data_IF_290782759358
#
_entry.id   IF_290782759358
#
_cell.length_a   1.000
_cell.length_b   1.000
_cell.length_c   1.000
_cell.angle_alpha   90.00
_cell.angle_beta   90.00
_cell.angle_gamma   90.00
#
_symmetry.space_group_name_H-M   'P 1'
#
loop_
_entity.id
_entity.type
_entity.pdbx_description
1 polymer ?
#
# COMPACT_ATOMS: atom_id res chain seq x y z
N UNK A 1 -1.83 7.76 -7.00
CA UNK A 1 -0.68 9.19 -6.93
C UNK A 1 -1.34 10.27 -6.99
N UNK A 2 -2.25 10.63 -7.96
CA UNK A 2 -2.75 11.83 -8.00
C UNK A 2 -3.39 12.82 -6.85
N UNK A 3 -4.11 11.78 -5.83
CA UNK A 3 -4.51 12.48 -4.95
C UNK A 3 -3.47 12.87 -3.64
N UNK A 4 -2.30 12.31 -3.99
CA UNK A 4 -1.66 13.07 -3.04
C UNK A 4 -0.61 13.74 -2.84
N UNK A 5 0.07 14.40 -3.93
CA UNK A 5 1.01 15.51 -4.55
C UNK A 5 2.25 14.28 -4.63
N UNK A 6 2.32 12.98 -4.44
CA UNK A 6 4.04 12.68 -4.56
C UNK A 6 3.93 11.91 -5.53
N UNK A 7 5.08 11.41 -6.27
CA UNK A 7 5.73 11.00 -6.83
C UNK A 7 6.42 9.75 -6.68
N UNK A 8 6.09 8.86 -7.62
CA UNK A 8 6.73 7.48 -7.55
C UNK A 8 7.64 6.80 -6.73
N UNK A 9 8.87 7.74 -7.27
CA UNK A 9 10.27 7.70 -6.54
C UNK A 9 9.73 8.36 -5.43
N UNK A 10 9.14 9.80 -4.83
CA UNK A 10 8.98 9.80 -3.42
C UNK A 10 8.67 8.60 -2.82
N UNK A 11 7.65 8.08 -2.96
CA UNK A 11 6.93 6.76 -2.27
C UNK A 11 7.83 5.65 -2.23
N UNK A 12 8.76 5.52 -3.47
CA UNK A 12 9.53 4.38 -3.08
C UNK A 12 10.37 4.71 -1.68
N UNK A 13 11.36 6.05 -1.95
CA UNK A 13 11.76 6.88 -0.76
C UNK A 13 11.42 6.93 0.41
N UNK A 14 9.77 6.82 0.69
CA UNK A 14 9.23 6.97 2.11
C UNK A 14 9.27 5.43 2.13
N UNK A 15 9.00 4.53 1.10
CA UNK A 15 8.68 3.15 2.03
C UNK A 15 9.95 2.13 2.12
N UNK A 16 11.16 2.60 1.57
CA UNK A 16 12.04 2.54 2.05
C UNK A 16 12.16 0.79 0.66
N UNK A 17 11.24 0.81 -0.30
CA UNK A 17 11.38 -0.46 -1.22
C UNK A 17 12.21 -0.60 -2.30
N UNK A 18 12.04 -1.08 -3.21
CA UNK A 18 12.39 -0.90 -4.63
C UNK A 18 11.36 -0.76 -5.33
N UNK A 19 11.55 0.16 -6.63
CA UNK A 19 10.41 0.36 -7.78
C UNK A 19 9.59 -0.87 -8.15
N UNK A 20 10.40 -2.06 -8.28
CA UNK A 20 9.57 -3.41 -8.68
C UNK A 20 8.81 -3.95 -7.92
N UNK A 21 9.17 -3.40 -6.43
CA UNK A 21 7.91 -3.84 -4.85
C UNK A 21 7.39 -2.69 -5.06
N UNK A 22 6.95 -1.93 -5.59
CA UNK A 22 5.90 -0.49 -6.05
C UNK A 22 5.13 -1.18 -6.86
N UNK A 23 5.35 -1.41 -8.11
CA UNK A 23 4.96 -2.30 -8.63
C UNK A 23 3.60 -3.38 -8.71
N UNK A 24 4.53 -4.14 -7.80
CA UNK A 24 4.03 -5.27 -7.78
C UNK A 24 2.96 -4.90 -6.59
N UNK A 25 3.17 -4.05 -5.74
CA UNK A 25 2.18 -3.79 -4.92
C UNK A 25 1.15 -3.02 -5.57
N UNK A 26 1.07 -2.62 -6.77
CA UNK A 26 0.24 -1.42 -6.98
C UNK A 26 -0.45 -2.83 -8.35
N UNK A 27 -0.06 -3.22 -9.01
CA UNK A 27 -0.69 -4.56 -9.60
C UNK A 27 -2.01 -4.98 -9.03
N UNK A 28 -3.03 -4.75 -9.96
CA UNK A 28 -4.52 -5.49 -9.34
C UNK A 28 -4.63 -6.88 -9.16
N UNK A 29 -3.02 -7.67 -9.93
CA UNK A 29 -4.11 -8.77 -10.51
C UNK A 29 -3.33 -9.23 -9.43
N UNK A 30 -2.26 -8.91 -8.78
CA UNK A 30 -1.63 -9.91 -8.32
C UNK A 30 -2.08 -9.70 -6.45
N UNK A 31 -2.84 -11.06 -5.97
CA UNK A 31 -3.53 -11.74 -4.76
C UNK A 31 -3.04 -11.99 -3.94
N UNK A 32 -1.56 -12.07 -4.02
CA UNK A 32 -0.42 -12.81 -2.99
C UNK A 32 0.15 -11.16 -2.47
N UNK A 33 -0.06 -10.19 -2.24
CA UNK A 33 0.25 -8.98 -1.94
C UNK A 33 0.19 -9.22 -0.35
N UNK A 34 1.54 -8.73 0.61
CA UNK A 34 1.30 -7.62 1.88
C UNK A 34 0.40 -7.03 2.01
N UNK A 35 -0.43 -7.19 2.89
CA UNK A 35 -2.01 -6.50 3.28
C UNK A 35 -0.66 -5.37 4.44
N UNK A 36 0.38 -5.35 4.97
CA UNK A 36 1.14 -4.60 5.63
C UNK A 36 1.82 -3.72 4.98
N UNK A 37 2.15 -3.60 3.53
CA UNK A 37 2.57 -3.00 2.64
C UNK A 37 1.41 -2.15 2.27
N UNK A 38 0.59 -2.54 1.72
CA UNK A 38 -0.56 -1.95 1.12
C UNK A 38 -0.85 -0.61 2.39
N UNK A 39 -0.69 -1.23 3.69
CA UNK A 39 -1.64 -0.40 4.73
C UNK A 39 -0.04 0.53 4.78
N UNK A 40 1.06 0.31 4.78
CA UNK A 40 2.35 1.76 4.81
C UNK A 40 2.05 2.36 4.08
N UNK A 41 1.96 1.32 2.43
CA UNK A 41 1.41 2.69 1.31
C UNK A 41 0.64 3.75 1.57
N UNK A 42 -0.91 3.07 1.85
CA UNK A 42 -1.59 4.25 2.11
C UNK A 42 -1.71 5.16 3.75
N UNK A 43 -0.92 4.79 4.92
CA UNK A 43 -0.46 5.80 5.61
C UNK A 43 0.41 6.80 4.94
N UNK A 44 1.62 6.37 3.81
CA UNK A 44 2.28 7.54 3.50
C UNK A 44 1.62 8.30 2.48
N UNK A 45 0.45 7.51 1.89
CA UNK A 45 -0.23 8.82 1.05
C UNK A 45 -1.32 9.88 1.81
N UNK A 46 -1.08 9.56 3.26
CA UNK A 46 -1.80 10.27 4.30
C UNK A 46 -3.61 10.29 3.92
N UNK A 47 -4.19 8.63 3.64
CA UNK A 47 -4.94 8.43 3.92
C UNK A 47 -5.02 7.93 5.51
N UNK A 48 -6.52 7.94 6.07
CA UNK A 48 -6.74 7.40 7.24
C UNK A 48 -7.70 5.91 6.73
N UNK A 49 -6.97 4.90 7.17
CA UNK A 49 -7.48 3.60 7.01
C UNK A 49 -7.93 2.90 8.41
N UNK A 50 -9.30 2.83 8.24
CA UNK A 50 -10.29 2.28 9.32
C UNK A 50 -10.32 0.14 8.75
N UNK A 51 -9.93 -0.48 9.79
CA UNK A 51 -9.80 -2.06 9.31
C UNK A 51 -10.82 -2.88 10.58
N UNK A 52 -11.95 -3.80 10.43
CA UNK A 52 -12.44 -4.41 11.28
C UNK A 52 -12.19 -5.64 10.95
N UNK A 53 -11.45 -6.58 11.94
CA UNK A 53 -11.91 -7.88 11.91
C UNK A 53 -12.89 -8.65 12.47
N UNK A 54 -13.66 -9.26 11.52
CA UNK A 54 -14.76 -10.02 12.24
C UNK A 54 -14.08 -11.74 12.39
N UNK A 55 -14.74 -12.54 13.49
CA UNK A 55 -14.28 -13.45 13.69
C UNK A 55 -15.09 -14.33 12.66
N UNK A 56 -14.68 -15.16 11.51
CA UNK A 56 -16.02 -16.38 10.84
C UNK A 56 -16.10 -17.05 12.14
N UNK A 57 -17.58 -16.75 11.95
CA UNK A 57 -18.59 -18.27 12.94
C UNK A 57 -18.04 -19.44 12.16
N UNK A 58 -17.73 -20.03 13.47
CA UNK A 58 -17.50 -21.56 13.09
C UNK A 58 -18.69 -22.26 12.37
#
# INVERSE_FOLDING_TARGET
MKASHLSKHEVVRRLKISPSQLYRLLDPTNYRKSIDEMLRLLTVLGCRVGWSIVKQAA
#
